data_IF_658438191496
#
_entry.id   IF_658438191496
#
_cell.length_a   1.000
_cell.length_b   1.000
_cell.length_c   1.000
_cell.angle_alpha   90.00
_cell.angle_beta   90.00
_cell.angle_gamma   90.00
#
_symmetry.space_group_name_H-M   'P 1'
#
loop_
_entity.id
_entity.type
_entity.pdbx_description
1 polymer ?
#
# COMPACT_ATOMS: atom_id res chain seq x y z
N UNK A 1 3.52 -12.63 -15.59
CA UNK A 1 3.39 -11.62 -14.02
C UNK A 1 2.54 -10.76 -14.41
N UNK A 2 1.53 -11.01 -13.28
CA UNK A 2 0.28 -9.98 -13.67
C UNK A 2 0.78 -8.66 -13.34
N UNK A 3 0.41 -7.28 -13.83
CA UNK A 3 0.46 -6.13 -13.94
C UNK A 3 -0.44 -4.93 -13.44
N UNK A 4 -0.27 -4.61 -12.46
CA UNK A 4 -1.12 -3.38 -11.80
C UNK A 4 -0.53 -2.07 -11.67
N UNK A 5 -1.24 -1.08 -11.52
CA UNK A 5 -0.73 0.67 -11.56
C UNK A 5 -0.92 1.05 -10.12
N UNK A 6 0.34 1.68 -10.03
CA UNK A 6 0.09 2.60 -8.41
C UNK A 6 -1.33 3.65 -8.86
N UNK A 7 -1.32 4.31 -7.42
CA UNK A 7 -2.17 5.24 -7.36
C UNK A 7 -1.77 6.53 -8.16
N UNK A 8 -0.49 6.31 -8.53
CA UNK A 8 -0.34 7.89 -9.69
C UNK A 8 0.12 7.13 -11.15
N UNK A 9 -0.34 5.42 -11.46
CA UNK A 9 -0.78 5.18 -12.69
C UNK A 9 1.07 4.95 -13.32
N UNK A 10 1.65 4.30 -11.98
CA UNK A 10 3.04 3.88 -12.73
C UNK A 10 3.04 2.28 -12.84
N UNK A 11 3.10 1.48 -13.75
CA UNK A 11 3.00 0.14 -13.81
C UNK A 11 4.13 -0.35 -12.85
N UNK A 12 3.51 -1.78 -12.53
CA UNK A 12 4.15 -2.88 -11.49
C UNK A 12 3.95 -4.01 -12.10
N UNK A 13 5.18 -5.08 -11.94
CA UNK A 13 4.96 -6.58 -12.40
C UNK A 13 4.69 -6.77 -10.69
N UNK A 14 4.17 -7.83 -10.57
CA UNK A 14 4.23 -8.79 -8.68
C UNK A 14 3.35 -9.93 -9.26
N UNK A 15 3.88 -11.05 -8.35
CA UNK A 15 2.97 -12.23 -8.08
C UNK A 15 2.88 -12.45 -6.89
N UNK A 16 2.20 -13.47 -6.60
CA UNK A 16 1.37 -13.69 -5.23
C UNK A 16 0.00 -13.21 -5.13
N UNK A 17 -0.28 -13.43 -3.83
CA UNK A 17 -1.89 -12.64 -4.14
C UNK A 17 -1.68 -11.96 -2.45
N UNK A 18 -3.33 -11.29 -2.00
CA UNK A 18 -2.85 -10.10 -1.31
C UNK A 18 -2.97 -11.03 -0.08
N UNK A 19 -3.58 -12.49 0.11
CA UNK A 19 -3.76 -13.62 1.08
C UNK A 19 -2.45 -14.13 1.91
N UNK A 20 -1.46 -14.61 0.79
CA UNK A 20 -0.27 -15.27 0.94
C UNK A 20 0.88 -13.92 0.63
N UNK A 21 0.58 -12.79 0.33
CA UNK A 21 2.03 -11.89 0.43
C UNK A 21 1.84 -11.51 -1.24
N UNK A 22 2.72 -10.07 -1.28
CA UNK A 22 2.76 -10.02 -2.85
C UNK A 22 4.13 -10.00 -2.97
N UNK A 23 5.30 -10.35 -4.15
CA UNK A 23 6.58 -9.93 -4.36
C UNK A 23 6.08 -9.33 -5.31
N UNK A 24 6.76 -7.93 -5.52
CA UNK A 24 6.96 -6.85 -6.64
C UNK A 24 8.32 -7.00 -7.36
N UNK A 25 8.58 -7.48 -8.49
CA UNK A 25 9.45 -7.15 -9.16
C UNK A 25 9.50 -5.46 -9.85
N UNK A 26 10.97 -4.96 -9.80
CA UNK A 26 11.53 -3.58 -10.40
C UNK A 26 11.83 -4.09 -11.86
N UNK A 27 12.00 -2.62 -12.72
CA UNK A 27 12.80 -3.23 -13.89
C UNK A 27 14.04 -3.55 -13.55
N UNK A 28 14.45 -3.01 -12.62
CA UNK A 28 15.94 -3.05 -12.02
C UNK A 28 16.35 -4.60 -12.25
N UNK A 29 15.21 -5.34 -11.82
CA UNK A 29 15.93 -6.96 -11.49
C UNK A 29 15.44 -7.22 -10.25
N UNK A 30 15.72 -6.25 -9.28
CA UNK A 30 15.26 -6.20 -7.66
C UNK A 30 14.00 -6.80 -7.30
N UNK A 31 13.95 -7.37 -6.13
CA UNK A 31 12.33 -7.75 -5.77
C UNK A 31 12.10 -7.34 -4.68
N UNK A 32 11.02 -6.56 -4.02
CA UNK A 32 10.42 -6.62 -2.83
C UNK A 32 9.22 -7.53 -2.38
N UNK A 33 9.58 -7.89 -1.67
CA UNK A 33 8.81 -9.05 -0.81
C UNK A 33 7.69 -8.47 0.24
N UNK A 34 6.64 -8.51 0.04
CA UNK A 34 5.43 -7.84 1.60
C UNK A 34 4.43 -9.44 1.59
N UNK A 35 4.68 -9.20 2.94
CA UNK A 35 4.36 -10.55 3.92
C UNK A 35 3.17 -10.18 3.84
N UNK A 36 2.20 -11.64 3.77
CA UNK A 36 0.65 -11.46 4.39
C UNK A 36 0.39 -10.72 5.64
N UNK A 37 1.22 -11.09 6.39
CA UNK A 37 0.89 -10.04 8.18
C UNK A 37 1.01 -8.77 7.74
N UNK A 38 2.17 -8.13 6.46
CA UNK A 38 1.87 -6.72 6.57
C UNK A 38 0.45 -6.01 5.59
N UNK A 39 0.31 -6.87 4.92
CA UNK A 39 -0.73 -6.44 4.38
C UNK A 39 -2.28 -6.67 5.28
N UNK A 40 -2.49 -8.14 5.82
CA UNK A 40 -3.37 -7.97 7.17
C UNK A 40 -3.24 -6.79 7.74
N UNK A 41 -1.93 -6.37 8.52
CA UNK A 41 -2.07 -4.69 9.64
C UNK A 41 -2.16 -3.70 8.64
N UNK A 42 -2.09 -3.67 7.14
CA UNK A 42 -2.39 -2.04 6.53
C UNK A 42 -4.10 -2.66 6.15
N UNK A 43 -4.66 -3.49 5.33
CA UNK A 43 -5.55 -4.49 5.89
C UNK A 43 -6.91 -3.50 7.16
N UNK A 44 -6.45 -3.96 8.28
CA UNK A 44 -6.74 -3.79 9.89
C UNK A 44 -6.90 -2.21 9.67
N UNK A 45 -5.54 -1.51 9.77
CA UNK A 45 -5.44 -0.11 10.01
C UNK A 45 -6.56 0.40 8.97
N UNK A 46 -6.91 0.21 7.92
CA UNK A 46 -7.86 1.08 6.65
C UNK A 46 -9.24 0.51 7.77
N UNK A 47 -9.60 -0.72 8.23
CA UNK A 47 -10.77 -0.61 8.70
C UNK A 47 -11.16 0.17 9.95
N UNK A 48 -9.94 0.25 11.20
CA UNK A 48 -10.02 0.90 12.22
C UNK A 48 -10.08 2.54 12.04
N UNK A 49 -9.40 3.02 11.01
CA UNK A 49 -9.39 4.77 10.65
C UNK A 49 -9.82 5.32 9.29
N UNK A 50 -10.44 4.23 8.66
CA UNK A 50 -11.04 5.01 7.34
C UNK A 50 -12.30 5.93 7.98
N UNK A 51 -11.61 7.36 6.78
CA UNK A 51 -10.93 7.75 6.15
C UNK A 51 -9.40 8.12 6.47
N UNK A 52 -8.32 7.41 6.17
CA UNK A 52 -6.94 7.64 6.16
C UNK A 52 -6.18 7.89 5.13
N UNK A 53 -4.95 8.60 6.42
CA UNK A 53 -3.89 9.31 4.66
C UNK A 53 -3.04 7.96 4.54
N UNK A 54 -2.93 7.58 2.81
CA UNK A 54 -1.62 6.76 2.27
C UNK A 54 -0.35 6.79 3.21
N UNK A 55 0.03 8.10 2.37
CA UNK A 55 1.20 8.17 3.40
C UNK A 55 2.53 7.51 3.07
N UNK A 56 2.11 6.93 1.49
CA UNK A 56 3.26 6.24 0.63
C UNK A 56 5.06 6.73 0.97
N UNK A 57 5.13 7.40 1.31
CA UNK A 57 6.43 8.76 1.34
C UNK A 57 7.46 7.91 2.08
N UNK A 58 8.80 7.75 1.54
CA UNK A 58 9.80 7.20 2.68
C UNK A 58 10.44 8.35 3.70
N UNK A 59 10.19 9.83 3.55
CA UNK A 59 10.94 10.94 3.92
C UNK A 59 9.83 12.06 3.65
N UNK A 60 9.53 13.25 4.12
CA UNK A 60 9.32 12.63 5.68
C UNK A 60 7.99 11.74 5.55
N UNK A 61 7.61 11.39 6.94
CA UNK A 61 6.39 10.66 7.50
C UNK A 61 5.63 11.33 7.68
N UNK A 62 3.99 10.81 7.02
CA UNK A 62 3.15 11.63 7.37
C UNK A 62 2.56 11.29 8.19
N UNK A 63 2.50 12.33 8.91
CA UNK A 63 1.52 12.06 10.56
C UNK A 63 0.45 11.79 10.45
N UNK A 64 -0.05 10.65 10.99
CA UNK A 64 -1.24 9.95 11.21
C UNK A 64 -1.91 9.25 9.73
N UNK A 65 -0.85 8.49 8.94
CA UNK A 65 -1.10 7.71 7.83
C UNK A 65 -0.94 6.48 8.10
N UNK A 66 -1.40 5.71 7.45
CA UNK A 66 -0.91 4.57 7.05
C UNK A 66 0.57 3.96 7.04
N UNK A 67 1.53 4.89 6.08
CA UNK A 67 2.80 4.78 6.06
C UNK A 67 3.64 5.26 7.23
N UNK A 68 3.04 6.18 8.46
CA UNK A 68 3.62 6.34 9.85
C UNK A 68 3.67 4.96 10.40
N UNK A 69 1.99 4.89 10.75
CA UNK A 69 1.99 3.13 11.53
C UNK A 69 2.81 2.28 10.49
N UNK A 70 2.98 1.78 9.19
CA UNK A 70 3.74 0.43 8.58
C UNK A 70 5.14 1.28 8.83
N UNK A 71 5.82 2.00 9.26
CA UNK A 71 6.98 2.32 9.44
C UNK A 71 7.28 2.30 11.13
N UNK A 72 6.17 2.65 12.51
CA UNK A 72 6.73 2.69 13.48
C UNK A 72 6.37 1.01 14.19
N UNK A 73 5.24 0.37 13.56
CA UNK A 73 4.59 -0.30 13.87
C UNK A 73 5.19 -2.21 13.21
N UNK A 74 5.75 -2.10 11.83
CA UNK A 74 6.51 -3.15 11.02
C UNK A 74 8.21 -3.01 11.24
N UNK A 75 8.28 -1.31 11.33
CA UNK A 75 9.72 -1.24 10.58
C UNK A 75 10.02 -1.27 9.27
N UNK A 76 8.84 -1.66 8.10
CA UNK A 76 8.93 -1.59 7.06
C UNK A 76 8.91 -0.27 6.23
N UNK A 77 9.58 -0.13 5.19
CA UNK A 77 9.47 1.07 3.99
C UNK A 77 7.71 1.41 3.91
N UNK A 78 7.51 2.59 3.82
CA UNK A 78 5.84 3.17 3.59
C UNK A 78 5.84 3.32 2.04
N UNK A 79 6.72 3.09 1.60
CA UNK A 79 6.46 2.74 0.09
C UNK A 79 6.17 1.03 0.07
N UNK A 80 5.71 0.54 0.42
CA UNK A 80 4.88 -0.81 -0.06
C UNK A 80 3.77 -0.59 -0.38
N UNK A 81 2.97 0.48 0.55
CA UNK A 81 1.33 1.17 0.48
C UNK A 81 1.64 1.83 -1.31
N UNK A 82 2.31 1.91 -2.22
CA UNK A 82 2.28 1.95 -3.45
C UNK A 82 1.83 0.77 -4.42
N UNK A 83 2.18 -0.78 -3.58
CA UNK A 83 1.55 -1.35 -4.63
C UNK A 83 0.58 -2.19 -3.62
N UNK A 84 0.04 -2.22 -2.58
CA UNK A 84 -1.18 -2.78 -1.85
C UNK A 84 -2.38 -2.15 -1.76
N UNK A 85 -2.09 -0.51 -1.96
CA UNK A 85 -2.95 -0.28 -1.71
C UNK A 85 -4.25 -0.53 -3.20
N UNK A 86 -3.49 0.00 -4.27
CA UNK A 86 -4.05 -0.50 -5.75
C UNK A 86 -4.40 -1.90 -6.00
N UNK A 87 -4.25 -2.83 -4.98
CA UNK A 87 -4.13 -4.19 -5.19
C UNK A 87 -5.80 -4.61 -4.80
N UNK A 88 -5.95 -3.72 -2.97
CA UNK A 88 -7.30 -3.41 -2.03
C UNK A 88 -7.93 -3.04 -2.72
N UNK A 89 -7.65 -1.91 -3.73
CA UNK A 89 -8.86 -0.79 -4.70
C UNK A 89 -9.35 -2.33 -5.47
N UNK A 90 -8.58 -2.56 -6.26
CA UNK A 90 -9.10 -3.72 -7.49
C UNK A 90 -10.11 -4.83 -6.94
N UNK A 91 -9.53 -5.26 -5.78
CA UNK A 91 -10.82 -6.14 -5.60
C UNK A 91 -12.10 -5.71 -4.47
N UNK A 92 -11.74 -4.44 -4.49
CA UNK A 92 -13.28 -3.80 -4.05
C UNK A 92 -12.73 -3.66 -1.79
N UNK A 93 -11.41 -3.86 -2.21
CA UNK A 93 -11.81 -3.75 -0.59
C UNK A 93 -11.84 -2.34 -0.19
N UNK A 94 -11.04 -1.19 -0.32
CA UNK A 94 -11.08 0.45 -0.24
C UNK A 94 -11.46 1.44 -1.73
N UNK A 95 -10.98 1.97 -0.98
CA UNK A 95 -10.91 2.91 -2.30
C UNK A 95 -10.53 4.11 -2.26
N UNK A 96 -9.44 4.75 -2.70
CA UNK A 96 -8.34 5.80 -3.02
C UNK A 96 -9.33 6.78 -3.51
N UNK A 97 -8.79 8.29 -2.38
CA UNK A 97 -9.64 9.83 -3.33
C UNK A 97 -8.20 10.54 -3.18
N UNK A 98 -7.88 11.49 -4.05
CA UNK A 98 -7.09 12.60 -3.92
C UNK A 98 -7.67 13.72 -2.99
N UNK A 99 -7.01 14.33 -2.17
CA UNK A 99 -7.34 15.20 -1.54
C UNK A 99 -6.02 16.57 -1.65
N UNK A 100 -5.86 17.15 -2.16
CA UNK A 100 -5.14 18.22 -2.41
C UNK A 100 -4.04 17.60 -2.75
N UNK A 101 -2.89 17.56 -2.00
CA UNK A 101 -1.01 16.65 -2.38
C UNK A 101 -1.40 14.86 -1.83
N UNK A 102 -2.18 15.09 -0.79
CA UNK A 102 -2.40 13.51 -0.44
C UNK A 102 -3.54 12.46 -1.08
N UNK A 103 -3.07 11.64 -0.78
CA UNK A 103 -3.95 10.46 -1.14
C UNK A 103 -4.78 9.84 -0.15
N UNK A 104 -6.26 9.54 0.12
CA UNK A 104 -7.03 9.29 1.53
C UNK A 104 -7.47 7.98 0.79
N UNK A 105 -7.30 6.99 1.72
CA UNK A 105 -7.63 5.64 1.50
C UNK A 105 -8.96 5.64 2.45
N UNK A 106 -10.22 5.17 1.81
CA UNK A 106 -11.35 4.60 2.58
C UNK A 106 -11.99 3.29 2.58
N UNK A 107 -12.14 3.10 3.60
CA UNK A 107 -13.13 1.26 3.29
C UNK A 107 -14.20 2.03 2.42
N UNK A 108 -14.56 0.33 1.77
CA UNK A 108 -15.87 0.52 1.05
C UNK A 108 -16.77 -0.62 1.77
#
# INVERSE_FOLDING_TARGET
MPTSRTVTGKAFDYSGSLAEGLTVTHASGHATRIRAATIGFVMAEIERRSPVLMGANRQPLVRDSLGESVRTELGQSPQILSYVIPLLTETGFCRVTKSGRNYVVHRR
#
